data_IF_252010439510
#
_entry.id   IF_252010439510
#
_cell.length_a   1.000
_cell.length_b   1.000
_cell.length_c   1.000
_cell.angle_alpha   90.00
_cell.angle_beta   90.00
_cell.angle_gamma   90.00
#
_symmetry.space_group_name_H-M   'P 1'
#
loop_
_entity.id
_entity.type
_entity.pdbx_description
1 polymer ?
#
# COMPACT_ATOMS: atom_id res chain seq x y z
N UNK A 1 42.77 -0.33 -27.61
CA UNK A 1 41.49 1.13 -27.70
C UNK A 1 40.16 0.37 -27.81
N UNK A 2 39.82 -0.21 -28.54
CA UNK A 2 38.38 -0.97 -29.07
C UNK A 2 37.62 -0.99 -27.57
N UNK A 3 38.27 -2.18 -26.95
CA UNK A 3 37.81 -3.08 -25.98
C UNK A 3 36.99 -1.89 -24.78
N UNK A 4 38.19 -0.82 -24.58
CA UNK A 4 37.88 0.60 -23.50
C UNK A 4 36.63 1.09 -24.16
N UNK A 5 36.67 1.69 -25.48
CA UNK A 5 35.01 2.44 -25.87
C UNK A 5 33.87 1.70 -25.58
N UNK A 6 33.92 0.33 -26.41
CA UNK A 6 32.97 -0.85 -26.11
C UNK A 6 32.29 -0.59 -24.38
N UNK A 7 33.37 -0.99 -23.36
CA UNK A 7 32.85 -0.71 -21.77
C UNK A 7 32.39 0.24 -21.40
N UNK A 8 33.01 1.43 -22.42
CA UNK A 8 32.35 3.07 -21.62
C UNK A 8 30.79 3.19 -22.80
N UNK A 9 30.49 2.69 -23.66
CA UNK A 9 29.11 2.90 -24.21
C UNK A 9 28.21 1.76 -23.34
N UNK A 10 28.67 0.71 -23.41
CA UNK A 10 27.84 -0.05 -21.87
C UNK A 10 27.45 0.06 -20.67
N UNK A 11 28.37 1.05 -20.19
CA UNK A 11 27.79 1.77 -19.30
C UNK A 11 26.73 2.94 -19.04
N UNK A 12 27.71 3.67 -20.67
CA UNK A 12 25.87 4.63 -20.89
C UNK A 12 24.74 4.26 -20.90
N UNK A 13 24.71 2.83 -21.62
CA UNK A 13 23.69 2.38 -22.04
C UNK A 13 22.87 1.65 -20.77
N UNK A 14 23.54 1.39 -19.39
CA UNK A 14 22.81 0.96 -18.42
C UNK A 14 22.19 2.12 -17.13
N UNK A 15 23.10 2.84 -17.87
CA UNK A 15 22.73 4.09 -17.14
C UNK A 15 21.24 4.93 -17.23
N UNK A 16 20.68 4.51 -18.61
CA UNK A 16 19.37 4.99 -19.29
C UNK A 16 18.44 4.16 -19.05
N UNK A 17 18.57 2.80 -18.34
CA UNK A 17 17.25 1.81 -18.28
C UNK A 17 16.76 2.41 -16.65
N UNK A 18 17.01 3.59 -15.62
CA UNK A 18 16.50 3.53 -14.59
C UNK A 18 15.70 4.50 -14.41
N UNK A 19 14.88 5.48 -15.29
CA UNK A 19 14.27 6.17 -15.50
C UNK A 19 12.58 5.39 -15.11
N UNK A 20 12.36 4.92 -13.77
CA UNK A 20 11.10 4.63 -13.63
C UNK A 20 10.40 5.67 -12.65
N UNK A 21 10.02 6.24 -13.32
CA UNK A 21 9.00 7.47 -12.62
C UNK A 21 8.06 6.95 -11.82
N UNK A 22 7.89 6.81 -10.18
CA UNK A 22 6.89 6.82 -9.47
C UNK A 22 5.63 7.31 -10.10
N UNK A 23 4.58 6.58 -10.80
CA UNK A 23 3.47 7.00 -11.69
C UNK A 23 2.04 7.02 -9.75
N UNK A 24 1.86 7.89 -9.26
CA UNK A 24 1.05 8.58 -8.70
C UNK A 24 -0.66 8.08 -8.91
N UNK A 25 -0.46 8.36 -9.91
CA UNK A 25 -2.15 7.93 -10.55
C UNK A 25 -2.27 6.90 -11.13
N UNK A 26 -1.12 5.89 -11.57
CA UNK A 26 -1.49 4.44 -11.21
C UNK A 26 -1.50 3.81 -9.97
N UNK A 27 -0.57 4.67 -8.99
CA UNK A 27 -0.77 4.04 -7.85
C UNK A 27 -2.46 4.75 -7.60
N UNK A 28 -2.86 5.72 -7.43
CA UNK A 28 -4.22 5.90 -6.79
C UNK A 28 -5.23 4.88 -7.73
N UNK A 29 -5.63 4.85 -8.46
CA UNK A 29 -6.57 4.01 -9.22
C UNK A 29 -6.61 2.39 -8.38
N UNK A 30 -5.08 2.48 -8.72
CA UNK A 30 -5.06 1.06 -7.81
C UNK A 30 -5.81 0.86 -6.53
N UNK A 31 -4.75 1.86 -5.66
CA UNK A 31 -5.69 2.27 -4.65
C UNK A 31 -7.53 2.54 -4.17
N UNK A 32 -8.18 3.26 -5.10
CA UNK A 32 -9.41 3.15 -5.70
C UNK A 32 -10.15 1.80 -5.59
N UNK A 33 -9.27 1.04 -6.79
CA UNK A 33 -10.06 -0.58 -7.27
C UNK A 33 -9.60 -1.27 -6.39
N UNK A 34 -8.80 -1.79 -5.21
CA UNK A 34 -8.95 -2.20 -3.66
C UNK A 34 -9.55 -1.61 -2.73
N UNK A 35 -10.13 -0.75 -2.32
CA UNK A 35 -11.54 0.07 -2.07
C UNK A 35 -12.63 -0.90 -2.10
N UNK A 36 -13.05 -0.42 -3.51
CA UNK A 36 -13.95 -1.14 -3.96
C UNK A 36 -14.32 -2.85 -4.14
N UNK A 37 -12.65 -3.42 -4.38
CA UNK A 37 -12.99 -4.76 -3.94
C UNK A 37 -13.17 -5.01 -2.78
N UNK A 38 -13.06 -4.42 -1.42
CA UNK A 38 -13.14 -4.48 -0.24
C UNK A 38 -14.83 -4.10 0.00
N UNK A 39 -15.51 -2.99 -0.70
CA UNK A 39 -16.73 -3.01 -0.12
C UNK A 39 -17.93 -4.06 -0.95
N UNK A 40 -17.43 -4.57 -2.16
CA UNK A 40 -17.84 -5.41 -2.68
C UNK A 40 -17.56 -6.69 -2.30
N UNK A 41 -17.09 -7.52 -1.11
CA UNK A 41 -16.90 -8.04 -0.32
C UNK A 41 -17.64 -8.15 0.94
N UNK A 42 -18.67 -6.68 1.48
CA UNK A 42 -18.86 -6.67 2.34
C UNK A 42 -20.04 -7.82 2.51
N UNK A 43 -20.79 -7.59 1.27
CA UNK A 43 -22.13 -8.24 0.99
C UNK A 43 -21.92 -9.80 1.50
N UNK A 44 -20.88 -10.09 0.81
CA UNK A 44 -20.00 -11.80 0.63
C UNK A 44 -19.96 -12.21 2.13
N UNK A 45 -20.03 -11.30 3.25
CA UNK A 45 -19.79 -11.59 4.83
C UNK A 45 -20.88 -11.64 5.47
N UNK A 46 -21.77 -10.81 4.73
CA UNK A 46 -23.14 -11.08 5.07
C UNK A 46 -23.84 -12.95 4.83
N UNK A 47 -23.65 -13.08 3.77
CA UNK A 47 -23.99 -13.89 3.41
C UNK A 47 -23.21 -14.91 3.57
N UNK A 48 -21.82 -15.04 3.44
CA UNK A 48 -21.09 -16.23 4.76
C UNK A 48 -20.83 -16.66 6.23
N UNK A 49 -21.78 -15.39 6.80
CA UNK A 49 -22.14 -15.56 7.90
C UNK A 49 -23.56 -15.74 8.12
N UNK A 50 -24.49 -15.93 7.38
CA UNK A 50 -25.74 -17.02 7.65
C UNK A 50 -25.55 -17.97 7.03
N UNK A 51 -24.43 -18.39 6.18
CA UNK A 51 -24.63 -19.64 5.63
C UNK A 51 -23.90 -20.42 6.49
N UNK A 52 -23.45 -20.15 8.13
CA UNK A 52 -22.43 -20.82 8.76
C UNK A 52 -23.16 -22.22 9.30
N UNK A 53 -22.82 -22.92 9.50
CA UNK A 53 -23.11 -23.98 10.78
C UNK A 53 -23.49 -23.97 11.87
N UNK A 54 -24.72 -23.63 12.63
CA UNK A 54 -24.44 -23.91 14.20
C UNK A 54 -23.69 -24.67 14.70
N UNK A 55 -22.53 -24.47 15.54
CA UNK A 55 -21.56 -25.62 16.09
C UNK A 55 -20.38 -26.11 15.27
N UNK A 56 -20.34 -25.35 14.31
CA UNK A 56 -19.22 -25.87 13.67
C UNK A 56 -17.84 -26.06 14.32
N UNK A 57 -17.32 -26.93 14.14
CA UNK A 57 -15.81 -26.34 14.95
C UNK A 57 -15.03 -25.72 14.53
N UNK A 58 -14.88 -25.36 13.34
CA UNK A 58 -13.98 -24.30 12.66
C UNK A 58 -15.33 -23.07 12.31
N UNK A 59 -15.44 -21.53 12.97
CA UNK A 59 -15.92 -20.81 12.38
C UNK A 59 -15.61 -19.58 12.14
N UNK A 60 -16.13 -19.36 11.19
CA UNK A 60 -15.46 -17.70 10.41
C UNK A 60 -16.33 -16.40 11.40
N UNK A 61 -15.35 -15.28 12.09
CA UNK A 61 -15.74 -14.42 13.05
C UNK A 61 -15.64 -13.69 11.89
N UNK A 62 -17.09 -13.11 11.71
CA UNK A 62 -17.30 -12.28 10.73
C UNK A 62 -17.11 -10.82 11.96
N UNK A 63 -18.11 -10.79 12.86
CA UNK A 63 -18.23 -9.84 13.80
C UNK A 63 -16.72 -10.25 14.80
N UNK A 64 -16.78 -8.88 15.61
CA UNK A 64 -15.98 -9.02 16.89
C UNK A 64 -16.46 -10.09 17.93
N UNK A 65 -15.60 -10.88 18.45
CA UNK A 65 -16.27 -12.24 19.04
C UNK A 65 -15.07 -12.40 20.72
N UNK A 66 -15.68 -13.07 21.41
CA UNK A 66 -14.71 -13.02 22.79
C UNK A 66 -14.20 -14.89 22.64
N UNK A 67 -13.13 -14.97 23.32
CA UNK A 67 -12.29 -16.26 23.06
C UNK A 67 -12.79 -16.78 24.46
N UNK A 68 -12.32 -17.90 24.34
CA UNK A 68 -12.49 -18.98 25.66
C UNK A 68 -11.45 -18.13 27.09
N UNK A 69 -10.62 -17.39 26.44
CA UNK A 69 -9.88 -16.67 28.06
C UNK A 69 -10.54 -15.25 28.42
N UNK A 70 -11.86 -15.31 27.66
CA UNK A 70 -12.62 -13.85 27.91
C UNK A 70 -11.81 -12.60 27.21
N UNK A 71 -11.04 -12.67 26.13
CA UNK A 71 -10.20 -11.88 25.49
C UNK A 71 -11.10 -11.55 24.02
N UNK A 72 -11.36 -10.03 24.11
CA UNK A 72 -11.98 -9.51 22.65
C UNK A 72 -11.06 -9.84 21.47
N UNK A 73 -11.38 -9.95 20.19
CA UNK A 73 -11.06 -10.15 19.04
C UNK A 73 -11.65 -9.16 18.16
N UNK A 74 -11.06 -8.53 17.29
CA UNK A 74 -11.98 -7.86 16.25
C UNK A 74 -11.98 -9.20 15.09
N UNK A 75 -13.76 -9.02 14.76
CA UNK A 75 -13.89 -9.46 13.12
C UNK A 75 -13.08 -9.32 11.87
N UNK A 76 -13.66 -9.87 10.72
CA UNK A 76 -12.80 -9.94 9.63
C UNK A 76 -13.03 -8.09 9.22
N UNK A 77 -15.26 -8.40 9.84
CA UNK A 77 -15.62 -6.63 9.06
C UNK A 77 -14.95 -5.96 9.30
N UNK A 78 -14.43 -5.70 10.62
CA UNK A 78 -13.56 -4.46 11.58
C UNK A 78 -12.25 -4.09 10.92
N UNK A 79 -11.44 -5.36 10.61
CA UNK A 79 -9.81 -5.30 9.80
C UNK A 79 -10.61 -4.73 8.60
N UNK A 80 -11.08 -5.06 7.77
CA UNK A 80 -11.19 -4.78 6.34
C UNK A 80 -11.76 -3.21 6.44
N UNK A 81 -13.17 -2.79 6.96
CA UNK A 81 -13.04 -1.80 7.26
C UNK A 81 -11.99 -0.87 8.11
N UNK A 82 -10.93 -1.19 8.53
CA UNK A 82 -9.72 -0.24 9.14
C UNK A 82 -9.23 -0.03 8.04
N UNK A 83 -8.51 -1.27 7.23
CA UNK A 83 -7.75 -1.51 6.04
C UNK A 83 -8.10 -0.13 4.83
N UNK A 84 -9.73 -0.24 4.51
CA UNK A 84 -10.24 0.60 3.74
C UNK A 84 -10.11 1.80 4.39
N UNK A 85 -10.34 2.05 4.98
CA UNK A 85 -10.23 3.77 5.88
C UNK A 85 -8.58 3.87 5.84
N UNK A 86 -7.97 3.40 6.25
CA UNK A 86 -6.50 3.05 6.06
C UNK A 86 -6.04 3.65 4.58
N UNK A 87 -6.68 3.36 3.91
CA UNK A 87 -6.34 3.28 2.06
C UNK A 87 -6.96 5.26 1.68
N UNK A 88 -8.26 5.16 2.39
CA UNK A 88 -9.08 6.29 1.83
C UNK A 88 -8.26 7.56 2.72
N UNK A 89 -7.63 7.33 4.12
CA UNK A 89 -6.48 8.22 4.27
C UNK A 89 -5.13 8.74 3.77
N UNK A 90 -4.54 7.59 2.87
CA UNK A 90 -3.64 7.93 2.36
C UNK A 90 -3.42 8.33 0.76
N UNK A 91 -5.18 7.99 -0.09
CA UNK A 91 -5.06 8.80 -1.01
C UNK A 91 -5.54 10.31 -0.40
N UNK A 92 -6.44 10.85 0.64
CA UNK A 92 -6.66 12.14 0.99
C UNK A 92 -5.24 12.98 1.40
N UNK A 93 -4.36 12.31 1.40
CA UNK A 93 -2.92 12.77 2.33
C UNK A 93 -2.48 13.83 1.67
N UNK A 94 -2.42 14.72 2.05
CA UNK A 94 -2.05 16.12 1.13
C UNK A 94 -0.42 15.31 0.82
N UNK A 95 -0.38 15.94 -0.43
CA UNK A 95 1.15 15.74 -1.15
C UNK A 95 2.38 16.60 -0.45
N UNK A 96 2.95 16.10 0.41
CA UNK A 96 4.25 17.04 0.75
C UNK A 96 4.75 16.97 -0.22
N UNK A 97 4.66 18.65 -0.49
CA UNK A 97 6.07 18.86 -1.29
C UNK A 97 7.60 18.47 -0.92
N UNK A 98 8.61 18.27 -1.36
CA UNK A 98 9.68 18.15 -1.13
C UNK A 98 10.11 19.66 0.06
N UNK A 99 9.87 19.65 1.35
CA UNK A 99 10.73 20.99 2.12
C UNK A 99 12.00 21.72 1.42
N UNK A 100 11.62 23.13 0.68
CA UNK A 100 13.14 23.43 0.52
C UNK A 100 13.89 23.88 1.40
N UNK A 101 14.52 22.82 2.51
CA UNK A 101 15.75 22.98 3.22
C UNK A 101 17.04 24.17 2.98
N UNK A 102 16.86 25.55 3.51
CA UNK A 102 17.94 26.35 2.91
C UNK A 102 19.34 25.46 3.40
N UNK A 103 20.46 25.40 2.56
CA UNK A 103 21.58 24.49 2.62
C UNK A 103 22.68 25.45 4.12
N UNK A 104 23.18 24.62 5.16
CA UNK A 104 23.65 24.75 5.85
C UNK A 104 24.79 25.63 5.50
N UNK A 105 25.51 26.52 6.34
CA UNK A 105 26.62 27.10 6.09
C UNK A 105 27.84 26.43 5.41
N UNK A 106 27.75 24.97 5.82
CA UNK A 106 28.71 24.47 5.57
C UNK A 106 28.44 23.01 4.31
N UNK A 107 27.38 23.37 3.88
CA UNK A 107 26.98 22.24 2.67
C UNK A 107 27.98 22.98 1.55
N UNK A 108 28.15 21.67 0.59
CA UNK A 108 28.97 22.08 0.05
C UNK A 108 28.46 22.18 -1.41
N UNK A 109 28.06 23.15 -1.66
CA UNK A 109 27.54 23.79 -2.87
C UNK A 109 28.85 24.03 -3.55
N UNK A 110 29.12 22.42 -4.46
CA UNK A 110 29.81 22.40 -5.70
C UNK A 110 29.60 23.67 -7.20
N UNK A 111 30.49 24.89 -6.89
CA UNK A 111 29.81 25.54 -8.27
C UNK A 111 30.14 24.77 -9.63
N UNK A 112 29.00 24.72 -10.28
CA UNK A 112 29.01 24.41 -11.56
C UNK A 112 29.81 25.28 -12.44
#
# INVERSE_FOLDING_TARGET
MTKLKMLSGLCGLLLLVNTGCADNAALNETLVRLINQINAMMPLLDEAQDEQEPNARIALHVERFVDGEGKTHAGLRDDLVAIRNSLIDFINQPAIAPKIIKPLALDYVGRG
#
